data_IF_208506258230
#
_entry.id   IF_208506258230
#
_cell.length_a   1.000
_cell.length_b   1.000
_cell.length_c   1.000
_cell.angle_alpha   90.00
_cell.angle_beta   90.00
_cell.angle_gamma   90.00
#
_symmetry.space_group_name_H-M   'P 1'
#
loop_
_entity.id
_entity.type
_entity.pdbx_description
1 polymer ?
#
# COMPACT_ATOMS: atom_id res chain seq x y z
N UNK A 1 -4.57 0.49 11.62
CA UNK A 1 -4.20 -0.82 11.00
C UNK A 1 -5.46 -2.06 10.68
N UNK A 2 -5.99 -2.45 11.79
CA UNK A 2 -7.25 -3.66 11.68
C UNK A 2 -8.39 -3.38 10.84
N UNK A 3 -8.84 -2.11 10.85
CA UNK A 3 -9.91 -1.54 10.05
C UNK A 3 -9.69 -1.74 8.50
N UNK A 4 -8.60 -0.93 8.41
CA UNK A 4 -8.05 -0.67 6.81
C UNK A 4 -8.07 -2.01 6.34
N UNK A 5 -7.84 -3.25 7.09
CA UNK A 5 -7.60 -4.37 6.43
C UNK A 5 -8.71 -5.07 6.23
N UNK A 6 -9.88 -4.93 6.88
CA UNK A 6 -10.99 -4.77 7.35
C UNK A 6 -12.21 -4.31 5.98
N UNK A 7 -11.67 -3.28 5.34
CA UNK A 7 -12.05 -2.64 4.38
C UNK A 7 -11.54 -3.16 3.03
N UNK A 8 -9.99 -3.33 3.16
CA UNK A 8 -9.92 -3.50 1.73
C UNK A 8 -10.12 -5.10 1.45
N UNK A 9 -10.55 -6.19 2.70
CA UNK A 9 -11.14 -7.56 2.04
C UNK A 9 -12.23 -7.02 1.34
N UNK A 10 -13.39 -6.66 2.21
CA UNK A 10 -14.33 -6.37 1.75
C UNK A 10 -14.72 -5.55 0.27
N UNK A 11 -13.89 -4.56 -0.06
CA UNK A 11 -13.71 -4.14 -1.28
C UNK A 11 -12.95 -5.42 -2.30
N UNK A 12 -12.52 -6.25 -1.69
CA UNK A 12 -11.92 -7.17 -2.86
C UNK A 12 -12.50 -8.17 -3.21
N UNK A 13 -13.92 -8.50 -2.12
CA UNK A 13 -14.91 -9.44 -2.08
C UNK A 13 -16.06 -9.14 -3.02
N UNK A 14 -16.27 -7.17 -3.13
CA UNK A 14 -17.43 -6.63 -4.21
C UNK A 14 -16.37 -6.66 -5.45
N UNK A 15 -15.53 -6.25 -5.36
CA UNK A 15 -14.86 -6.60 -7.02
C UNK A 15 -15.39 -7.73 -7.75
N UNK A 16 -14.60 -8.84 -6.49
CA UNK A 16 -15.08 -10.43 -7.52
C UNK A 16 -16.94 -10.52 -7.53
N UNK A 17 -17.37 -10.16 -6.97
CA UNK A 17 -18.96 -10.30 -7.72
C UNK A 17 -19.48 -9.62 -8.39
N UNK A 18 -18.37 -8.44 -9.23
CA UNK A 18 -19.15 -7.60 -10.14
C UNK A 18 -18.75 -8.69 -11.74
N UNK A 19 -19.82 -8.51 -12.27
CA UNK A 19 -20.22 -9.16 -13.31
C UNK A 19 -20.55 -8.34 -14.96
N UNK A 20 -19.90 -7.62 -15.22
CA UNK A 20 -20.12 -6.77 -16.28
C UNK A 20 -21.32 -7.69 -17.43
N UNK A 21 -20.85 -8.97 -17.98
CA UNK A 21 -21.94 -8.92 -18.74
C UNK A 21 -23.34 -9.39 -18.90
N UNK A 22 -23.44 -9.19 -17.20
CA UNK A 22 -24.97 -8.97 -17.06
C UNK A 22 -25.65 -7.79 -17.42
N UNK A 23 -24.94 -7.08 -18.14
CA UNK A 23 -25.20 -5.42 -18.40
C UNK A 23 -25.58 -5.37 -19.90
N UNK A 24 -26.95 -5.27 -20.14
CA UNK A 24 -27.50 -5.44 -21.83
C UNK A 24 -27.22 -4.32 -22.52
N UNK A 25 -26.66 -3.49 -21.90
CA UNK A 25 -26.64 -1.90 -22.82
C UNK A 25 -25.15 -2.17 -23.19
N UNK A 26 -24.56 -2.25 -24.15
CA UNK A 26 -23.48 -2.73 -25.03
C UNK A 26 -22.38 -1.03 -23.99
N UNK A 27 -23.22 -0.35 -24.39
CA UNK A 27 -22.20 1.02 -24.51
C UNK A 27 -21.79 0.80 -22.48
N UNK A 28 -22.65 0.79 -21.81
CA UNK A 28 -22.55 0.87 -20.28
C UNK A 28 -21.49 -0.40 -19.96
N UNK A 29 -21.81 -1.24 -21.02
CA UNK A 29 -20.75 -2.47 -20.40
C UNK A 29 -19.67 -2.60 -20.63
N UNK A 30 -19.02 -1.85 -21.50
CA UNK A 30 -17.90 -1.10 -22.26
C UNK A 30 -16.93 -0.42 -21.07
N UNK A 31 -17.92 0.57 -21.21
CA UNK A 31 -17.58 1.58 -19.99
C UNK A 31 -17.17 1.25 -18.82
N UNK A 32 -17.97 0.19 -18.25
CA UNK A 32 -17.56 -0.63 -17.13
C UNK A 32 -16.58 -1.31 -16.86
N UNK A 33 -16.35 -1.96 -18.07
CA UNK A 33 -15.18 -2.87 -18.07
C UNK A 33 -14.10 -1.69 -18.18
N UNK A 34 -14.10 -1.11 -19.07
CA UNK A 34 -13.05 0.24 -19.25
C UNK A 34 -12.75 1.22 -17.20
N UNK A 35 -13.80 0.91 -16.77
CA UNK A 35 -13.52 1.53 -15.42
C UNK A 35 -12.96 0.47 -14.80
N UNK A 36 -13.15 -1.02 -14.65
CA UNK A 36 -12.70 -1.64 -13.87
C UNK A 36 -10.93 -1.88 -14.55
N UNK A 37 -11.03 -2.01 -15.34
CA UNK A 37 -9.32 -2.06 -16.18
C UNK A 37 -8.64 -1.00 -15.34
N UNK A 38 -9.01 0.00 -15.70
CA UNK A 38 -8.25 1.41 -14.85
C UNK A 38 -8.20 1.37 -13.56
N UNK A 39 -9.33 0.65 -12.76
CA UNK A 39 -9.26 0.62 -10.90
C UNK A 39 -7.73 -0.44 -11.33
N UNK A 40 -7.79 -1.42 -12.17
CA UNK A 40 -7.00 -2.32 -11.90
C UNK A 40 -5.64 -1.59 -11.63
N UNK A 41 -5.50 -1.23 -12.40
CA UNK A 41 -4.26 -0.14 -13.13
C UNK A 41 -3.87 1.00 -12.39
N UNK A 42 -4.52 1.23 -11.64
CA UNK A 42 -4.39 2.14 -10.29
C UNK A 42 -4.13 1.91 -9.08
N UNK A 43 -4.42 1.02 -8.55
CA UNK A 43 -4.49 -0.79 -7.62
C UNK A 43 -3.14 -0.92 -8.03
N UNK A 44 -2.72 -1.36 -8.73
CA UNK A 44 -1.19 -1.65 -9.17
C UNK A 44 -0.07 -0.85 -8.98
N UNK A 45 -0.46 0.21 -9.26
CA UNK A 45 0.61 1.50 -9.21
C UNK A 45 0.34 2.09 -7.84
N UNK A 46 -0.44 1.69 -6.97
CA UNK A 46 -0.72 2.36 -5.59
C UNK A 46 0.41 1.12 -4.81
N UNK A 47 -0.04 -0.24 -5.22
CA UNK A 47 1.24 -0.78 -4.59
C UNK A 47 2.67 -0.85 -5.12
N UNK A 48 2.81 -0.31 -6.14
CA UNK A 48 3.75 -0.58 -6.40
C UNK A 48 4.85 0.42 -5.41
N UNK A 49 4.15 1.82 -5.51
CA UNK A 49 4.58 3.54 -5.10
C UNK A 49 5.04 2.88 -3.36
N UNK A 50 3.45 2.25 -2.78
CA UNK A 50 3.70 2.03 -1.34
C UNK A 50 4.65 1.26 -1.34
N UNK A 51 5.04 0.17 -1.83
CA UNK A 51 6.78 -0.50 -1.99
C UNK A 51 8.33 -0.08 -1.45
N UNK A 52 7.98 0.90 -2.95
CA UNK A 52 9.06 1.98 -3.53
C UNK A 52 9.11 2.95 -1.86
N UNK A 53 7.92 3.54 -1.71
CA UNK A 53 7.56 4.72 -0.35
C UNK A 53 8.55 3.82 0.94
N UNK A 54 8.41 2.29 0.76
CA UNK A 54 8.81 1.54 2.18
C UNK A 54 10.34 1.61 2.17
N UNK A 55 10.97 1.19 0.70
CA UNK A 55 12.42 1.26 0.50
C UNK A 55 13.09 2.26 0.79
N UNK A 56 12.39 3.57 0.00
CA UNK A 56 13.09 5.01 0.43
C UNK A 56 12.88 5.36 1.88
N UNK A 57 12.08 5.25 2.95
CA UNK A 57 12.17 4.77 4.30
C UNK A 57 13.04 4.47 4.59
N UNK A 58 12.98 3.36 4.78
CA UNK A 58 14.27 2.27 4.99
C UNK A 58 15.06 2.79 5.00
N UNK A 59 15.93 3.00 3.46
CA UNK A 59 17.21 3.61 3.19
C UNK A 59 17.84 5.31 4.19
N UNK A 60 16.55 6.10 4.01
CA UNK A 60 16.31 7.22 4.55
C UNK A 60 16.81 6.63 6.63
N UNK A 61 16.45 5.80 6.71
CA UNK A 61 16.71 5.54 8.47
C UNK A 61 17.94 5.27 8.02
N UNK A 62 18.62 4.37 7.29
CA UNK A 62 19.81 3.79 7.65
C UNK A 62 21.11 4.78 7.41
N UNK A 63 20.63 5.67 5.87
CA UNK A 63 21.49 7.02 5.90
C UNK A 63 21.71 7.78 7.18
N UNK A 64 20.10 8.18 7.85
CA UNK A 64 20.24 8.84 8.93
C UNK A 64 20.76 8.25 10.03
N UNK A 65 21.38 7.07 10.30
CA UNK A 65 22.03 6.65 11.27
C UNK A 65 21.45 6.52 12.59
N UNK A 66 20.17 5.79 12.34
CA UNK A 66 19.67 5.28 13.66
C UNK A 66 20.02 4.01 14.43
N UNK A 67 21.26 4.32 15.05
CA UNK A 67 22.32 4.35 15.84
C UNK A 67 21.91 5.42 16.54
N UNK A 68 20.64 6.10 17.69
CA UNK A 68 20.30 6.84 18.26
C UNK A 68 21.40 6.47 19.61
N UNK A 69 22.89 7.30 19.64
CA UNK A 69 23.60 7.43 20.81
C UNK A 69 23.82 6.65 21.63
N UNK A 70 24.53 5.27 21.73
CA UNK A 70 24.35 3.97 22.48
C UNK A 70 24.40 4.78 24.11
N UNK A 71 23.38 4.37 24.58
CA UNK A 71 23.02 5.30 25.85
C UNK A 71 24.26 4.54 26.98
N UNK A 72 25.76 4.43 26.61
CA UNK A 72 26.52 3.68 27.31
C UNK A 72 27.25 4.87 28.18
N UNK A 73 26.75 5.53 29.18
CA UNK A 73 27.57 5.83 29.95
C UNK A 73 28.55 5.42 30.09
N UNK A 74 29.67 6.77 29.89
CA UNK A 74 31.03 6.64 29.88
C UNK A 74 31.45 6.19 31.54
N UNK A 75 32.13 4.82 32.21
CA UNK A 75 32.92 4.80 33.23
C UNK A 75 33.27 5.73 33.46
N UNK A 76 33.07 6.48 35.36
CA UNK A 76 33.74 7.15 35.59
C UNK A 76 34.67 6.49 36.49
N UNK A 77 36.47 7.25 35.94
CA UNK A 77 37.41 6.51 36.82
C UNK A 77 37.12 7.12 38.00
N UNK A 78 37.20 6.40 38.87
CA UNK A 78 37.48 6.48 40.07
C UNK A 78 38.91 6.98 40.76
N UNK A 79 39.32 8.30 41.01
CA UNK A 79 40.45 8.75 40.74
C UNK A 79 40.95 8.21 42.99
#
# INVERSE_FOLDING_TARGET
MMQKLSSEKLVATLLRSIDPGLIADVGVRQTVELLLNLVEQLNSKVTQLEEENQQLRDENNLLKGELGKPDIKASKKKG
#
